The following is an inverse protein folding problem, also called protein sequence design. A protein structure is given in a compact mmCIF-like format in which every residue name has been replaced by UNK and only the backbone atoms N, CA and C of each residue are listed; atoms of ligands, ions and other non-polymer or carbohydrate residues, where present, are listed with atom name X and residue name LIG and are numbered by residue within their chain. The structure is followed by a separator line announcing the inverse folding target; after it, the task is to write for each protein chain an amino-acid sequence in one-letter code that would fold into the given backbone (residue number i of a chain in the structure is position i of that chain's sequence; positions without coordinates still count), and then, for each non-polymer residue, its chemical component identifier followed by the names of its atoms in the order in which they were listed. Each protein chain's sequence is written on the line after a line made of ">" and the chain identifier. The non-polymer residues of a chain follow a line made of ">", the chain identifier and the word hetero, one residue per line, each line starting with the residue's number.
data_IF_402267648341
#
_entry.id   IF_402267648341
#
_cell.length_a   1.000
_cell.length_b   1.000
_cell.length_c   1.000
_cell.angle_alpha   90.00
_cell.angle_beta   90.00
_cell.angle_gamma   90.00
#
_symmetry.space_group_name_H-M   'P 1'
#
loop_
_entity.id
_entity.type
_entity.pdbx_description
1 polymer ?
#
# COMPACT_ATOMS: atom_id res chain seq x y z
N UNK A 1 -9.43 -6.07 4.25
CA UNK A 1 -8.49 -5.80 3.98
C UNK A 1 -7.70 -5.68 3.00
N UNK A 2 -7.26 -4.78 2.12
CA UNK A 2 -6.57 -4.70 0.61
C UNK A 2 -5.33 -4.73 1.31
N UNK A 3 -4.67 -5.23 0.03
CA UNK A 3 -3.31 -5.32 -0.29
C UNK A 3 -3.01 -4.60 -1.53
N UNK A 4 -2.03 -3.64 -1.67
CA UNK A 4 -1.42 -3.28 -2.27
C UNK A 4 -0.16 -3.25 -3.12
N UNK A 5 -0.37 -4.16 -3.99
CA UNK A 5 1.38 -4.67 -5.05
C UNK A 5 1.58 -4.39 -6.49
N UNK A 6 2.89 -4.51 -6.33
CA UNK A 6 3.33 -4.47 -7.99
C UNK A 6 4.61 -4.23 -8.39
N UNK A 7 4.72 -3.78 -9.32
CA UNK A 7 6.52 -3.34 -9.88
C UNK A 7 6.95 -2.23 -9.10
N UNK A 8 8.25 -2.06 -8.49
CA UNK A 8 9.13 -0.94 -8.54
C UNK A 8 8.85 -0.10 -9.46
N UNK A 9 8.13 1.17 -8.83
CA UNK A 9 7.60 2.52 -9.32
C UNK A 9 6.43 2.88 -9.78
N UNK A 10 5.62 1.32 -9.56
CA UNK A 10 4.44 2.01 -10.42
C UNK A 10 3.22 2.01 -9.18
N UNK A 11 3.74 3.34 -7.98
CA UNK A 11 2.83 3.93 -7.61
C UNK A 11 2.04 3.14 -6.50
N UNK A 12 2.55 2.46 -5.78
CA UNK A 12 1.72 1.29 -4.26
C UNK A 12 1.63 2.11 -3.20
N UNK A 13 2.68 2.94 -2.96
CA UNK A 13 2.35 3.67 -1.52
C UNK A 13 1.57 4.72 -1.92
N UNK A 14 1.71 5.57 -3.42
CA UNK A 14 0.68 6.47 -3.43
C UNK A 14 -0.72 6.70 -3.75
N UNK A 15 -0.96 5.15 -4.12
CA UNK A 15 -2.17 4.55 -4.67
C UNK A 15 -2.57 4.43 -2.86
N UNK A 16 -2.22 3.45 -2.14
CA UNK A 16 -2.56 3.13 -1.11
C UNK A 16 -2.52 4.23 0.22
N UNK A 17 -1.89 5.16 -0.21
CA UNK A 17 -2.08 6.72 1.13
C UNK A 17 -3.48 7.22 0.65
N UNK A 18 -3.45 7.52 -1.05
CA UNK A 18 -4.85 7.95 -1.56
C UNK A 18 -6.07 7.42 -0.92
N UNK A 19 -6.08 5.95 -1.03
CA UNK A 19 -7.36 5.20 -0.57
C UNK A 19 -7.52 4.99 0.91
N UNK A 20 -6.57 5.20 1.69
CA UNK A 20 -6.68 5.07 3.42
C UNK A 20 -6.83 6.80 3.42
N UNK A 21 -6.25 7.89 2.58
CA UNK A 21 -7.15 9.20 2.85
C UNK A 21 -7.86 9.65 2.67
N UNK A 22 -8.72 8.81 1.53
CA UNK A 22 -10.00 8.74 1.24
C UNK A 22 -11.30 8.54 2.11
N UNK A 23 -10.93 7.08 2.59
CA UNK A 23 -11.89 6.08 3.65
C UNK A 23 -11.95 6.92 5.16
N UNK A 24 -10.90 7.68 4.93
CA UNK A 24 -10.74 8.71 6.42
C UNK A 24 -11.02 9.83 6.41
N UNK A 25 -11.12 10.41 5.27
CA UNK A 25 -11.97 11.90 4.96
C UNK A 25 -13.43 11.36 4.58
N UNK A 26 -13.62 9.91 4.63
CA UNK A 26 -15.39 9.89 4.86
C UNK A 26 -16.10 9.08 6.12
N UNK A 27 -14.89 9.45 7.43
CA UNK A 27 -15.19 9.19 8.63
C UNK A 27 -15.06 7.41 8.67
N UNK A 28 -14.36 6.68 7.86
CA UNK A 28 -14.48 5.39 7.96
C UNK A 28 -13.10 5.12 9.08
N UNK A 29 -13.33 4.34 10.02
CA UNK A 29 -11.74 3.87 10.22
C UNK A 29 -10.63 3.30 9.64
N UNK A 30 -9.37 3.60 9.62
CA UNK A 30 -8.84 2.70 8.73
C UNK A 30 -7.24 2.75 9.24
N UNK A 31 -6.83 1.79 8.96
CA UNK A 31 -5.21 1.35 9.07
C UNK A 31 -4.42 1.11 7.78
N UNK A 32 -3.33 2.29 7.55
CA UNK A 32 -2.44 1.88 7.02
C UNK A 32 -1.26 1.29 7.74
N UNK A 33 -0.98 0.28 6.88
CA UNK A 33 0.25 -0.68 7.14
C UNK A 33 1.51 -0.40 5.93
N UNK A 34 2.27 0.28 6.08
CA UNK A 34 3.90 0.52 4.92
C UNK A 34 4.91 -0.96 5.59
N UNK A 35 4.90 -1.48 4.53
CA UNK A 35 5.79 -2.94 4.64
C UNK A 35 7.01 -2.58 4.47
N UNK A 36 7.72 -1.74 3.60
CA UNK A 36 8.90 -1.47 2.85
C UNK A 36 9.91 -1.34 3.98
N UNK A 37 10.38 -2.30 4.49
CA UNK A 37 11.38 -2.35 5.36
C UNK A 37 12.92 -2.18 4.86
N UNK A 38 13.12 -1.89 3.37
CA UNK A 38 14.19 -1.31 2.99
C UNK A 38 13.93 0.17 2.44
N UNK A 39 13.17 0.66 2.41
CA UNK A 39 12.92 1.93 1.63
C UNK A 39 11.88 2.56 3.18
N UNK A 40 11.77 3.17 3.65
CA UNK A 40 10.95 3.69 4.79
C UNK A 40 9.88 4.64 4.37
N UNK A 41 8.92 3.86 4.31
CA UNK A 41 7.82 5.52 3.46
C UNK A 41 7.25 6.36 4.20
N UNK A 42 7.09 6.17 5.59
CA UNK A 42 6.65 6.89 6.36
C UNK A 42 6.97 8.45 6.11
N UNK A 43 8.18 8.58 6.10
CA UNK A 43 8.91 10.17 6.00
C UNK A 43 8.70 10.62 4.56
N UNK A 44 8.63 9.58 3.87
CA UNK A 44 7.96 10.13 2.26
C UNK A 44 6.59 10.71 2.24
N UNK A 45 5.73 10.07 3.04
CA UNK A 45 4.14 10.13 2.68
C UNK A 45 3.45 11.41 3.29
N UNK A 46 4.33 11.76 4.24
CA UNK A 46 3.74 12.99 5.32
C UNK A 46 5.05 13.72 6.02
N UNK A 47 5.26 14.73 6.39
CA UNK A 47 5.66 15.78 6.98
C UNK A 47 5.80 15.12 8.37
N UNK A 48 7.30 14.97 9.23
CA UNK A 48 6.84 14.85 10.51
C UNK A 48 5.78 15.59 11.29
N UNK A 49 5.94 16.50 11.30
CA UNK A 49 4.68 17.69 11.80
C UNK A 49 3.82 17.45 12.05
N UNK A 50 3.25 16.46 10.49
CA UNK A 50 1.52 15.86 11.00
C UNK A 50 1.42 15.11 11.29
N UNK A 51 2.14 14.31 12.08
CA UNK A 51 2.44 13.05 13.05
C UNK A 51 2.26 13.82 14.14
N UNK A 52 1.09 12.79 15.35
CA UNK A 52 1.56 12.68 16.80
C UNK A 52 2.41 12.54 17.29
N UNK A 53 2.87 11.36 17.10
CA UNK A 53 4.30 10.80 17.97
C UNK A 53 5.42 9.37 16.72
N UNK A 54 6.07 9.62 16.84
CA UNK A 54 7.14 8.74 15.87
C UNK A 54 6.91 6.94 16.75
N UNK A 55 6.64 6.45 15.80
CA UNK A 55 7.25 4.92 16.71
C UNK A 55 6.79 4.00 15.25
N UNK A 56 7.47 3.08 15.41
CA UNK A 56 7.89 2.21 14.35
C UNK A 56 7.33 0.72 14.21
N UNK A 57 7.23 0.69 13.02
CA UNK A 57 7.00 -1.06 13.04
C UNK A 57 7.84 -1.93 12.84
N UNK A 58 8.89 -1.71 12.87
CA UNK A 58 10.00 -2.71 13.48
C UNK A 58 10.14 -3.10 15.13
N UNK A 59 8.98 -1.97 16.16
CA UNK A 59 9.61 -2.08 17.16
C UNK A 59 8.39 -3.34 17.55
N UNK A 60 7.17 -3.08 16.96
CA UNK A 60 6.27 -4.57 17.07
C UNK A 60 6.86 -5.77 16.57
N UNK A 61 7.98 -6.41 15.69
CA UNK A 61 7.89 -7.03 14.61
C UNK A 61 9.11 -7.81 15.72
N UNK A 62 9.83 -6.63 15.68
CA UNK A 62 10.74 -7.73 17.05
C UNK A 62 10.87 -8.35 18.32
N UNK A 63 9.28 -8.23 18.79
CA UNK A 63 8.48 -8.68 19.92
C UNK A 63 8.56 -9.98 19.68
N UNK A 64 8.76 -10.60 20.92
CA UNK A 64 8.62 -12.45 20.66
C UNK A 64 7.09 -12.93 20.38
N UNK A 65 6.04 -12.15 21.02
CA UNK A 65 4.62 -12.28 20.28
C UNK A 65 4.19 -10.50 20.04
N UNK A 66 3.59 -10.88 19.15
CA UNK A 66 2.53 -8.97 18.90
C UNK A 66 1.26 -9.28 19.04
N UNK A 67 0.95 -8.47 20.16
CA UNK A 67 -0.38 -8.34 21.07
C UNK A 67 -1.03 -6.95 20.30
N UNK A 68 -2.41 -7.07 20.69
CA UNK A 68 -3.61 -5.62 20.09
C UNK A 68 -2.49 -4.79 20.78
N UNK A 69 -2.60 -4.32 22.06
CA UNK A 69 -1.73 -3.20 23.15
C UNK A 69 -0.53 -3.09 22.36
N UNK A 70 0.45 -3.79 21.96
CA UNK A 70 1.76 -3.37 21.62
C UNK A 70 1.45 -2.45 20.36
N UNK A 71 0.49 -3.20 19.25
CA UNK A 71 0.19 -2.64 17.82
C UNK A 71 -0.60 -1.14 18.43
N UNK A 72 -1.68 -0.92 19.20
CA UNK A 72 -2.45 0.17 19.46
C UNK A 72 -1.00 0.96 19.66
N UNK A 73 0.00 0.72 20.90
CA UNK A 73 1.08 1.84 21.37
C UNK A 73 1.82 2.59 20.12
N UNK A 74 2.16 1.41 18.81
CA UNK A 74 3.26 1.69 17.80
C UNK A 74 2.26 2.42 17.04
N UNK A 75 1.04 2.50 16.95
CA UNK A 75 0.17 3.14 16.22
C UNK A 75 0.36 5.14 15.98
N UNK A 76 0.63 5.04 14.73
CA UNK A 76 0.87 6.58 14.03
C UNK A 76 -0.48 7.32 13.98
N UNK A 77 -0.75 8.41 14.52
CA UNK A 77 -2.14 9.30 14.18
C UNK A 77 -1.87 10.26 13.49
N UNK A 78 -2.07 10.65 12.67
CA UNK A 78 -2.41 11.93 11.61
C UNK A 78 -3.38 12.91 11.84
N UNK A 79 -2.57 14.14 12.60
CA UNK A 79 -3.37 15.76 13.31
C UNK A 79 -4.59 15.34 12.47
N UNK A 80 -4.81 15.63 11.11
CA UNK A 80 -5.67 16.25 10.28
C UNK A 80 -6.91 14.84 10.04
N UNK A 81 -6.34 13.79 10.49
CA UNK A 81 -6.88 12.59 10.09
C UNK A 81 -7.46 11.70 11.14
N UNK A 82 -8.08 12.12 12.06
CA UNK A 82 -8.46 11.64 13.37
C UNK A 82 -9.10 9.74 12.82
N UNK A 83 -9.57 9.82 11.84
CA UNK A 83 -9.80 7.73 11.46
C UNK A 83 -8.74 7.30 10.72
N UNK A 84 -7.40 7.79 10.55
CA UNK A 84 -6.57 7.31 9.75
C UNK A 84 -5.47 6.90 11.05
N UNK A 85 -5.28 5.84 10.91
CA UNK A 85 -3.68 5.29 11.71
C UNK A 85 -2.82 4.30 10.94
N UNK A 86 -1.52 4.97 11.25
CA UNK A 86 -0.81 4.37 10.42
C UNK A 86 0.78 3.91 11.29
N UNK A 87 1.08 2.65 10.04
CA UNK A 87 2.17 2.04 10.61
C UNK A 87 3.26 1.45 9.78
N UNK A 88 4.55 1.90 10.10
CA UNK A 88 5.68 1.56 9.22
C UNK A 88 7.16 2.08 9.71
N UNK A 89 8.10 2.08 9.35
CA UNK A 89 9.60 2.32 9.68
C UNK A 89 10.07 3.43 9.91
N UNK A 90 10.76 4.22 11.06
CA UNK A 90 10.54 5.47 11.12
C UNK A 90 11.89 5.80 9.98
N UNK A 91 12.24 7.08 9.87
CA UNK A 91 13.37 7.91 9.20
C UNK A 91 14.47 7.30 9.49
N UNK A 92 15.68 6.64 8.85
CA UNK A 92 16.67 6.13 9.18
C UNK A 92 16.63 4.70 9.70
N UNK A 93 15.64 4.05 9.98
CA UNK A 93 15.44 2.31 9.97
C UNK A 93 15.66 2.07 8.82
N UNK A 94 16.52 0.90 9.12
CA UNK A 94 16.39 -0.20 7.80
C UNK A 94 15.93 -1.74 8.65
N UNK A 95 15.92 -2.79 7.59
CA UNK A 95 15.90 -4.24 8.16
C UNK A 95 16.48 -4.77 9.49
N UNK A 96 17.89 -4.13 9.62
CA UNK A 96 18.74 -4.61 10.42
C UNK A 96 18.66 -3.79 11.42
N UNK A 97 17.94 -2.54 11.83
CA UNK A 97 17.94 -1.79 12.54
C UNK A 97 17.08 -2.74 14.25
N UNK A 98 16.43 -3.35 13.70
CA UNK A 98 15.35 -4.86 14.88
C UNK A 98 15.89 -6.33 14.62
N UNK A 99 16.01 -7.09 15.47
CA UNK A 99 16.09 -8.67 15.54
C UNK A 99 15.15 -9.12 14.69
N UNK A 100 15.51 -10.03 12.90
CA UNK A 100 14.97 -10.73 12.45
C UNK A 100 13.69 -10.99 12.99
N UNK A 101 12.34 -11.23 12.23
CA UNK A 101 10.82 -11.60 12.34
C UNK A 101 10.67 -12.71 11.57
N UNK A 102 9.49 -13.48 12.04
CA UNK A 102 9.49 -14.87 11.23
C UNK A 102 8.05 -14.42 11.04
N UNK A 103 7.41 -15.55 10.13
CA UNK A 103 6.04 -15.35 9.66
C UNK A 103 4.73 -15.28 10.72
N UNK A 104 5.03 -15.89 12.04
CA UNK A 104 4.02 -15.95 13.32
C UNK A 104 4.04 -14.49 13.37
N UNK A 105 4.93 -13.56 13.57
CA UNK A 105 4.67 -12.36 13.81
C UNK A 105 4.20 -11.22 12.74
N UNK A 106 4.13 -11.52 11.35
CA UNK A 106 3.30 -11.17 10.29
C UNK A 106 2.42 -11.37 10.34
N UNK A 107 1.56 -12.67 11.14
CA UNK A 107 0.31 -13.32 10.83
C UNK A 107 -0.35 -12.63 12.33
N UNK A 108 0.36 -12.44 13.68
CA UNK A 108 -0.18 -11.90 14.70
C UNK A 108 -0.39 -10.29 14.24
N UNK A 109 0.22 -9.98 13.83
CA UNK A 109 0.28 -8.40 13.26
C UNK A 109 -0.74 -8.09 12.64
N UNK A 110 -1.50 -8.98 11.21
CA UNK A 110 -2.43 -8.77 10.72
C UNK A 110 -3.43 -9.01 11.51
N UNK A 111 -3.76 -10.10 12.33
CA UNK A 111 -4.91 -10.30 13.08
C UNK A 111 -5.12 -9.06 14.01
N UNK A 112 -4.10 -8.42 14.75
CA UNK A 112 -4.30 -7.59 15.69
C UNK A 112 -5.06 -6.55 14.72
N UNK A 113 -4.37 -6.08 13.86
CA UNK A 113 -4.95 -5.04 12.67
C UNK A 113 -6.58 -5.17 11.97
N UNK A 114 -6.90 -6.03 12.08
CA UNK A 114 -8.47 -6.42 12.12
C UNK A 114 -8.94 -6.12 13.30
N UNK A 115 -8.89 -6.34 14.20
CA UNK A 115 -9.45 -5.96 15.52
C UNK A 115 -9.44 -4.18 15.98
N UNK A 116 -8.68 -3.97 15.23
CA UNK A 116 -8.50 -2.16 15.60
C UNK A 116 -9.04 -1.41 14.45
N UNK A 117 -9.19 -1.96 13.03
CA UNK A 117 -9.78 -1.00 12.06
C UNK A 117 -10.14 -1.97 11.14
N UNK A 118 -11.91 -1.45 10.83
CA UNK A 118 -12.89 -2.41 9.76
C UNK A 118 -12.27 -2.45 8.46
N UNK A 119 -11.32 -1.32 8.21
CA UNK A 119 -10.89 -0.95 6.64
C UNK A 119 -8.80 -0.99 6.72
N UNK A 120 -8.52 -1.71 5.93
CA UNK A 120 -7.11 -2.16 6.33
C UNK A 120 -6.55 -2.01 4.69
N UNK A 121 -5.48 -0.81 4.52
CA UNK A 121 -5.04 -0.61 3.47
C UNK A 121 -3.43 -1.02 3.76
N UNK A 122 -2.78 -1.81 2.72
CA UNK A 122 -1.70 -2.72 3.34
C UNK A 122 -0.91 -2.19 1.69
N UNK A 123 0.53 -0.91 1.67
CA UNK A 123 2.04 -1.01 0.66
C UNK A 123 2.10 -2.44 1.24
N UNK A 124 2.45 -2.93 -0.01
CA UNK A 124 3.40 -4.14 0.04
C UNK A 124 4.58 -3.92 -0.10
N UNK A 125 5.64 -4.46 -0.07
CA UNK A 125 7.28 -4.24 -1.03
C UNK A 125 7.21 -4.89 -1.85
N UNK A 126 8.03 -4.69 -2.71
CA UNK A 126 8.30 -5.10 -4.29
C UNK A 126 8.76 -6.64 -4.26
N UNK A 127 9.80 -6.85 -3.33
CA UNK A 127 10.10 -7.86 -3.47
C UNK A 127 9.41 -9.34 -2.17
N UNK A 128 8.73 -10.20 -3.05
CA UNK A 128 7.88 -10.90 -2.01
C UNK A 128 8.61 -12.41 -1.35
N UNK A 129 9.78 -12.82 -2.32
CA UNK A 129 10.55 -13.96 -1.63
C UNK A 129 11.60 -13.35 -0.13
N UNK A 130 11.63 -12.24 -0.22
CA UNK A 130 12.66 -11.82 0.97
C UNK A 130 11.98 -10.94 1.55
N UNK A 131 10.75 -10.71 1.43
CA UNK A 131 9.81 -9.54 2.35
C UNK A 131 8.18 -10.43 2.94
N UNK A 132 8.83 -11.32 4.43
CA UNK A 132 7.60 -12.20 4.63
C UNK A 132 6.22 -11.65 5.26
N UNK A 133 6.32 -10.02 5.34
CA UNK A 133 5.28 -9.05 5.80
C UNK A 133 4.56 -9.13 4.80
N UNK A 134 5.07 -8.51 3.55
CA UNK A 134 4.22 -8.29 2.08
C UNK A 134 4.19 -9.44 1.56
N UNK A 135 4.69 -11.20 1.74
CA UNK A 135 4.01 -11.97 1.44
C UNK A 135 2.96 -12.69 2.18
N UNK A 136 2.88 -12.34 3.49
CA UNK A 136 1.79 -12.72 4.20
C UNK A 136 0.90 -12.09 4.25
N UNK A 137 0.92 -10.66 3.70
CA UNK A 137 -0.24 -9.76 3.92
C UNK A 137 -0.74 -9.84 2.13
N UNK A 138 -0.37 -10.26 1.78
CA UNK A 138 -0.92 -11.31 0.03
C UNK A 138 -2.16 -12.36 0.05
N UNK A 139 -1.60 -12.85 1.14
CA UNK A 139 -2.16 -14.41 1.19
C UNK A 139 -3.15 -14.03 2.29
N UNK A 140 -2.93 -13.58 3.00
CA UNK A 140 -4.45 -12.56 4.02
C UNK A 140 -5.24 -12.01 3.28
N UNK A 141 -4.75 -11.22 2.49
CA UNK A 141 -5.81 -9.81 2.27
C UNK A 141 -7.15 -10.62 1.65
N UNK A 142 -8.19 -9.48 1.70
CA UNK A 142 -9.62 -9.88 1.28
C UNK A 142 -9.54 -9.19 -0.27
N UNK A 143 -8.67 -8.54 -0.31
CA UNK A 143 -8.45 -7.92 -2.32
C UNK A 143 -7.09 -7.80 -1.82
N UNK A 144 -6.46 -7.59 -3.67
CA UNK A 144 -5.16 -7.47 -4.05
C UNK A 144 -5.30 -6.38 -5.05
N UNK A 145 -4.93 -5.33 -4.74
CA UNK A 145 -4.68 -4.42 -6.04
C UNK A 145 -2.96 -4.98 -6.38
N UNK A 146 -2.90 -5.37 -7.95
CA UNK A 146 -1.80 -5.96 -8.40
C UNK A 146 -1.25 -4.26 -9.74
N UNK A 147 -0.95 -3.59 -9.33
CA UNK A 147 -0.08 -2.35 -9.85
C UNK A 147 1.01 -2.71 -10.69
N UNK A 148 0.67 -1.84 -11.62
CA UNK A 148 1.81 -2.12 -13.11
C UNK A 148 1.79 -0.80 -14.29
N UNK A 149 2.88 -0.80 -14.61
CA UNK A 149 3.16 0.63 -15.24
C UNK A 149 3.55 0.25 -16.68
N UNK A 150 3.35 0.95 -17.65
CA UNK A 150 3.34 0.40 -19.07
C UNK A 150 4.58 0.50 -19.95
N UNK A 151 5.32 -0.11 -19.08
CA UNK A 151 6.76 -0.07 -19.57
C UNK A 151 7.19 -1.74 -19.34
N UNK A 152 7.94 -1.88 -20.31
CA UNK A 152 8.80 -3.67 -19.94
C UNK A 152 9.35 -3.90 -19.04
N UNK A 153 9.96 -3.20 -18.29
CA UNK A 153 10.70 -3.06 -16.87
C UNK A 153 9.36 -3.87 -16.04
N UNK A 154 8.34 -3.12 -15.78
CA UNK A 154 7.14 -4.03 -14.76
C UNK A 154 6.69 -5.27 -15.53
N UNK A 155 6.55 -5.26 -17.07
CA UNK A 155 6.07 -6.61 -17.39
C UNK A 155 7.60 -7.63 -17.02
N UNK A 156 9.05 -7.30 -17.57
CA UNK A 156 9.76 -8.28 -16.94
C UNK A 156 9.37 -8.65 -15.57
N UNK A 157 9.32 -7.56 -14.81
CA UNK A 157 8.87 -8.11 -13.14
C UNK A 157 8.08 -8.96 -12.53
N UNK A 158 6.86 -8.59 -13.19
CA UNK A 158 5.41 -9.57 -13.14
C UNK A 158 5.95 -10.72 -13.93
N UNK A 159 6.07 -11.40 -15.10
CA UNK A 159 6.84 -12.46 -15.32
C UNK A 159 7.78 -12.82 -14.49
N UNK A 160 8.72 -12.53 -13.54
CA UNK A 160 9.27 -13.01 -12.61
C UNK A 160 8.78 -13.47 -11.44
N UNK A 161 7.86 -12.32 -10.78
CA UNK A 161 6.92 -12.60 -9.71
C UNK A 161 6.09 -13.16 -9.67
N UNK A 162 5.42 -13.95 -11.09
CA UNK A 162 3.79 -14.76 -10.84
C UNK A 162 4.22 -15.63 -10.59
N UNK A 163 5.46 -16.49 -10.93
CA UNK A 163 5.64 -17.90 -10.05
C UNK A 163 5.63 -18.33 -9.24
N UNK A 164 6.20 -17.14 -7.69
CA UNK A 164 6.37 -16.70 -7.06
C UNK A 164 4.75 -17.09 -6.07
N UNK A 165 4.28 -16.60 -6.88
CA UNK A 165 2.33 -16.27 -6.50
C UNK A 165 1.77 -17.70 -6.92
N UNK A 166 2.44 -19.01 -7.61
CA UNK A 166 1.41 -19.76 -7.76
C UNK A 166 1.10 -20.69 -6.97
N UNK A 167 1.45 -20.02 -5.53
CA UNK A 167 0.84 -21.35 -4.70
C UNK A 167 -0.76 -21.21 -4.11
N UNK A 168 -0.98 -23.05 -3.74
CA UNK A 168 -2.44 -22.98 -3.71
C UNK A 168 -3.69 -22.10 -2.77
N UNK A 169 -2.82 -21.34 -1.82
CA UNK A 169 -3.02 -20.55 -1.18
C UNK A 169 -3.63 -19.29 -2.15
N UNK A 170 -2.86 -18.87 -3.28
CA UNK A 170 -3.18 -17.34 -3.75
C UNK A 170 -4.57 -17.62 -4.40
N UNK A 171 -5.25 -17.07 -4.51
CA UNK A 171 -6.41 -16.66 -5.07
C UNK A 171 -6.83 -15.61 -6.18
N UNK A 172 -6.22 -16.12 -7.53
CA UNK A 172 -6.99 -14.87 -8.56
C UNK A 172 -8.05 -14.30 -8.69
N UNK A 173 -9.10 -14.98 -7.81
CA UNK A 173 -10.73 -14.10 -7.99
C UNK A 173 -10.53 -13.04 -6.71
N UNK A 174 -9.44 -12.91 -5.83
CA UNK A 174 -9.27 -11.48 -5.12
C UNK A 174 -8.35 -10.15 -5.70
N UNK A 175 -7.69 -10.59 -6.96
CA UNK A 175 -6.69 -9.80 -7.63
C UNK A 175 -7.54 -8.92 -8.82
N UNK A 176 -7.26 -8.18 -8.49
CA UNK A 176 -7.86 -6.65 -9.24
C UNK A 176 -6.18 -6.22 -10.19
N UNK A 177 -6.13 -6.34 -11.14
CA UNK A 177 -4.85 -5.89 -12.43
C UNK A 177 -5.71 -4.35 -12.60
N UNK A 178 -4.33 -3.45 -12.12
CA UNK A 178 -4.67 -2.47 -12.43
C UNK A 178 -3.49 -1.54 -13.49
N UNK A 179 -3.36 -1.06 -14.57
CA UNK A 179 -2.51 0.03 -15.18
C UNK A 179 -2.28 1.18 -14.16
N UNK A 180 -0.91 1.25 -14.30
CA UNK A 180 -0.77 2.53 -13.10
C UNK A 180 -0.03 3.28 -14.16
N UNK A 181 -0.12 4.25 -13.12
CA UNK A 181 0.36 6.06 -14.31
C UNK A 181 0.26 5.92 -15.13
N UNK A 182 -0.71 5.14 -16.06
CA UNK A 182 -0.91 5.86 -17.85
C UNK A 182 -1.12 7.36 -18.21
N UNK A 183 0.24 7.85 -18.86
CA UNK A 183 0.09 8.71 -19.54
C UNK A 183 -1.17 8.65 -20.74
N UNK A 184 -1.15 9.66 -22.00
CA UNK A 184 -1.50 9.56 -22.53
C UNK A 184 -1.39 9.01 -23.59
N UNK A 185 -0.33 9.42 -24.62
CA UNK A 185 0.59 8.78 -25.31
C UNK A 185 1.24 6.79 -24.96
N UNK A 186 0.50 6.49 -23.67
CA UNK A 186 1.20 5.27 -23.57
C UNK A 186 -0.11 4.21 -23.53
N UNK A 187 0.46 3.34 -25.05
CA UNK A 187 -0.86 2.01 -25.34
C UNK A 187 -0.94 1.42 -23.96
N UNK A 188 -2.31 1.74 -23.80
CA UNK A 188 -2.51 0.64 -22.26
C UNK A 188 -2.65 -1.41 -22.77
N UNK A 189 -3.09 -1.24 -24.10
CA UNK A 189 -3.03 -2.19 -24.85
C UNK A 189 -2.35 -3.30 -24.99
N UNK A 190 -0.94 -2.88 -24.43
CA UNK A 190 0.30 -4.06 -24.34
C UNK A 190 0.25 -4.48 -23.06
N UNK A 191 -0.24 -3.66 -22.06
CA UNK A 191 -0.51 -4.13 -20.89
C UNK A 191 -1.68 -5.20 -21.06
N UNK A 192 -2.50 -5.25 -21.40
CA UNK A 192 -3.59 -5.86 -21.50
C UNK A 192 -3.63 -7.85 -22.56
N UNK A 193 -2.36 -7.19 -23.05
CA UNK A 193 -1.55 -8.14 -23.50
C UNK A 193 -0.87 -9.40 -23.04
N UNK A 194 -0.20 -8.70 -21.63
CA UNK A 194 0.37 -9.08 -21.18
C UNK A 194 -0.03 -10.02 -19.29
N UNK A 195 -0.92 -8.79 -19.20
CA UNK A 195 -1.91 -8.86 -17.85
C UNK A 195 -3.21 -9.80 -18.24
N UNK A 196 -3.73 -9.57 -19.63
CA UNK A 196 -5.16 -9.70 -19.79
C UNK A 196 -6.62 -8.95 -19.30
N UNK A 197 -7.34 -8.59 -19.08
CA UNK A 197 -8.15 -7.57 -18.92
C UNK A 197 -7.49 -7.17 -17.43
N UNK A 198 -7.96 -5.51 -17.70
CA UNK A 198 -7.42 -4.78 -16.77
C UNK A 198 -8.23 -4.44 -16.18
N UNK A 199 -8.62 -4.16 -14.99
CA UNK A 199 -10.05 -3.74 -13.77
C UNK A 199 -9.88 -2.00 -13.83
N UNK A 200 -9.12 -1.45 -13.62
CA UNK A 200 -8.46 -0.25 -13.43
C UNK A 200 -7.45 0.21 -14.15
N UNK A 201 -7.85 1.41 -14.51
CA UNK A 201 -6.60 2.28 -15.44
C UNK A 201 -6.88 3.12 -14.24
N UNK A 202 -5.29 4.30 -13.97
CA UNK A 202 -5.50 5.13 -12.95
C UNK A 202 -4.43 5.82 -13.72
N UNK A 203 -5.01 7.33 -14.29
CA UNK A 203 -3.97 7.97 -14.91
C UNK A 203 -2.81 8.99 -14.52
N UNK A 204 -1.33 9.14 -15.34
CA UNK A 204 -0.74 9.97 -14.37
C UNK A 204 -1.56 11.29 -14.65
N UNK A 205 -0.61 12.29 -13.09
CA UNK A 205 -1.12 13.25 -12.47
C UNK A 205 0.06 13.82 -11.77
N UNK A 206 0.34 15.14 -12.38
CA UNK A 206 1.38 15.86 -11.91
C UNK A 206 1.29 16.60 -11.41
N UNK A 207 -0.13 16.69 -10.38
CA UNK A 207 -0.19 17.14 -8.99
C UNK A 207 0.20 15.92 -8.10
N UNK A 208 0.18 14.82 -8.57
CA UNK A 208 0.31 13.68 -7.32
C UNK A 208 1.80 13.45 -7.73
N UNK A 209 2.40 13.68 -8.78
CA UNK A 209 4.27 13.55 -8.66
C UNK A 209 4.34 14.48 -8.25
N UNK A 210 4.07 15.89 -8.20
CA UNK A 210 4.57 16.85 -6.90
C UNK A 210 4.75 16.71 -5.82
N UNK A 211 3.28 15.81 -5.10
CA UNK A 211 3.19 15.54 -3.95
C UNK A 211 3.95 14.21 -3.43
N UNK A 212 3.97 13.88 -4.12
CA UNK A 212 5.43 12.59 -3.87
C UNK A 212 6.72 13.25 -4.10
N UNK A 213 7.27 14.25 -4.74
CA UNK A 213 8.67 14.69 -4.76
C UNK A 213 8.75 16.04 -3.26
N UNK A 214 7.27 16.33 -2.97
CA UNK A 214 7.07 17.25 -1.93
C UNK A 214 7.37 15.92 -0.25
N UNK A 215 6.88 15.14 -0.35
CA UNK A 215 7.14 14.36 0.77
C UNK A 215 5.64 14.53 1.23
N UNK A 216 4.37 14.89 0.89
CA UNK A 216 2.96 15.47 1.26
C UNK A 216 2.42 14.56 0.32
N UNK A 217 2.16 12.96 0.59
CA UNK A 217 0.84 12.67 0.11
C UNK A 217 -0.83 12.84 0.55
N UNK A 218 -0.31 13.45 1.52
CA UNK A 218 -2.00 13.31 2.16
C UNK A 218 -2.78 14.94 1.71
N UNK A 219 -1.58 15.44 1.42
CA UNK A 219 -2.43 16.74 0.53
C UNK A 219 -3.64 16.08 -0.52
N UNK A 220 -4.81 17.23 -0.34
CA UNK A 220 -6.09 17.14 -1.18
C UNK A 220 -5.20 17.40 -2.47
N UNK A 221 -6.33 16.66 -3.59
CA UNK A 221 -6.05 16.87 -5.28
C UNK A 221 -6.88 18.03 -5.16
N UNK A 222 -6.50 18.77 -6.37
CA UNK A 222 -7.51 20.25 -6.60
C UNK A 222 -7.13 20.95 -7.50
N UNK A 223 -6.55 20.19 -8.30
CA UNK A 223 -6.07 20.53 -9.86
C UNK A 223 -6.19 19.55 -11.06
N UNK A 224 -7.08 20.06 -12.14
CA UNK A 224 -7.38 19.33 -13.39
C UNK A 224 -7.10 17.96 -13.79
N UNK A 225 -5.65 18.22 -13.89
CA UNK A 225 -5.31 16.96 -14.55
C UNK A 225 -5.16 15.70 -13.27
N UNK A 226 -5.42 16.04 -11.89
CA UNK A 226 -5.45 15.14 -10.85
C UNK A 226 -6.90 14.58 -11.03
N UNK A 227 -8.36 15.15 -11.80
CA UNK A 227 -9.30 14.48 -12.09
C UNK A 227 -9.12 13.35 -12.22
N UNK A 228 -9.06 12.79 -13.29
CA UNK A 228 -8.82 11.04 -13.64
C UNK A 228 -8.10 10.79 -12.67
N UNK A 229 -7.08 11.01 -11.82
CA UNK A 229 -6.94 9.60 -10.42
C UNK A 229 -7.63 10.01 -9.79
N UNK A 230 -8.46 11.46 -9.31
CA UNK A 230 -9.63 10.31 -8.35
C UNK A 230 -10.40 10.05 -8.39
N UNK A 231 -10.67 9.88 -9.72
CA UNK A 231 -12.26 9.01 -10.39
C UNK A 231 -11.75 7.98 -10.05
N UNK A 232 -10.58 7.45 -10.31
CA UNK A 232 -9.96 5.82 -10.17
C UNK A 232 -10.00 5.25 -9.35
N UNK A 233 -8.94 6.60 -7.60
CA UNK A 233 -9.21 6.31 -6.46
C UNK A 233 -10.81 5.78 -5.49
N UNK A 234 -11.70 6.89 -6.41
CA UNK A 234 -12.52 7.06 -6.06
C UNK A 234 -13.40 5.18 -6.48
N UNK A 235 -13.66 4.55 -7.58
CA UNK A 235 -13.93 3.44 -8.31
C UNK A 235 -13.56 2.69 -7.51
N UNK A 236 -12.35 2.30 -7.76
CA UNK A 236 -11.49 1.46 -6.49
C UNK A 236 -12.29 1.30 -5.23
N UNK A 237 -11.79 2.67 -4.61
CA UNK A 237 -12.79 2.85 -2.82
C UNK A 237 -13.89 2.05 -3.15
N UNK A 238 -14.93 2.03 -4.05
CA UNK A 238 -16.14 1.94 -4.54
C UNK A 238 -16.29 -0.02 -4.51
N UNK A 239 -15.39 -0.23 -5.30
CA UNK A 239 -15.72 -1.46 -5.80
C UNK A 239 -15.41 -2.67 -4.41
N UNK A 240 -13.94 -2.06 -3.63
CA UNK A 240 -13.02 -3.16 -2.75
C UNK A 240 -13.80 -2.63 -1.48
N UNK A 241 -14.16 -1.54 -0.53
CA UNK A 241 -14.78 -1.40 0.13
C UNK A 241 -16.41 -1.29 0.29
N UNK A 242 -17.32 -1.21 -0.51
CA UNK A 242 -18.39 -1.05 -0.81
C UNK A 242 -18.83 -0.03 -0.46
N UNK A 243 -18.05 1.51 -0.57
CA UNK A 243 -18.53 2.82 -0.50
C UNK A 243 -18.58 4.00 -1.83
#
# INVERSE_FOLDING_TARGET
>A
MLAVWGSPGSGKTTVAVKLAARLAGQKRDVALLLCDMNTPMLPCICPPEDLEEEHSLGSILAAAHVSESLVRHNCITHKRFRHLTILGMRKGENEYTYPPYERTQAEELLSCLREIAPNIVIDCGSGIANDILSAVALLEADAVLRLVNCDLKSISYLSSQLPLLRESKWDADKQYKVASNVRPNEASGHIEQVLGSVAFQIPHSEEVASQVLEGNLFKELGLKDSRGFRKSIEAITREVFGC
#
